data_IF_688606834907
#
_entry.id   IF_688606834907
#
_cell.length_a   1.000
_cell.length_b   1.000
_cell.length_c   1.000
_cell.angle_alpha   90.00
_cell.angle_beta   90.00
_cell.angle_gamma   90.00
#
_symmetry.space_group_name_H-M   'P 1'
#
loop_
_entity.id
_entity.type
_entity.pdbx_description
1 polymer ?
#
# COMPACT_ATOMS: atom_id res chain seq x y z
N UNK A 1 -22.92 0.60 49.47
CA UNK A 1 -21.91 0.56 49.89
C UNK A 1 -20.69 1.23 49.02
N UNK A 2 -20.33 2.29 49.05
CA UNK A 2 -19.47 2.85 48.33
C UNK A 2 -18.18 2.12 47.71
N UNK A 3 -17.48 1.44 46.38
CA UNK A 3 -16.50 0.98 46.19
C UNK A 3 -15.42 1.96 45.22
N UNK A 4 -14.64 2.68 45.92
CA UNK A 4 -13.34 3.36 44.83
C UNK A 4 -12.73 2.75 43.77
N UNK A 5 -12.04 4.29 43.35
CA UNK A 5 -11.18 3.28 41.82
C UNK A 5 -9.89 2.47 41.96
N UNK A 6 -9.61 1.93 41.80
CA UNK A 6 -8.08 1.25 41.89
C UNK A 6 -7.03 2.61 41.25
N UNK A 7 -5.90 2.49 41.68
CA UNK A 7 -4.89 2.88 41.06
C UNK A 7 -3.94 1.98 39.75
N UNK A 8 -3.61 2.55 39.12
CA UNK A 8 -2.96 1.86 37.87
C UNK A 8 -1.35 1.50 38.55
N UNK A 9 -0.72 0.41 38.52
CA UNK A 9 0.79 -0.25 38.51
C UNK A 9 1.78 0.16 37.72
N UNK A 10 2.65 0.70 37.52
CA UNK A 10 3.93 0.64 36.99
C UNK A 10 4.57 0.00 35.67
N UNK A 11 4.02 0.06 34.32
CA UNK A 11 4.97 -1.05 33.48
C UNK A 11 5.78 -0.91 33.37
N UNK A 12 6.76 -2.11 34.09
CA UNK A 12 8.29 -2.76 33.67
C UNK A 12 8.52 -2.48 31.92
N UNK A 13 9.39 -1.42 31.75
CA UNK A 13 10.00 -1.66 30.65
C UNK A 13 11.50 -2.55 30.70
N UNK A 14 11.63 -3.51 29.46
CA UNK A 14 12.45 -4.08 29.37
C UNK A 14 12.89 -4.26 27.94
N UNK A 15 14.28 -3.58 27.86
CA UNK A 15 14.52 -3.07 26.97
C UNK A 15 15.60 -4.32 26.19
N UNK A 16 15.38 -4.73 25.22
CA UNK A 16 16.16 -6.16 24.23
C UNK A 16 17.17 -5.16 23.75
N UNK A 17 18.10 -5.54 23.82
CA UNK A 17 19.41 -4.95 23.16
C UNK A 17 19.36 -5.67 21.49
N UNK A 18 19.19 -5.27 20.45
CA UNK A 18 19.76 -6.46 19.13
C UNK A 18 21.42 -6.77 19.63
N UNK A 19 21.35 -8.23 19.36
CA UNK A 19 22.83 -9.07 19.32
C UNK A 19 23.01 -8.76 17.83
N UNK A 20 23.56 -8.50 17.28
CA UNK A 20 23.87 -8.44 15.72
C UNK A 20 25.96 -9.43 16.35
N UNK A 21 25.90 -10.65 16.04
CA UNK A 21 26.87 -11.43 15.45
C UNK A 21 26.53 -12.66 15.11
N UNK A 22 26.92 -12.69 13.89
CA UNK A 22 27.27 -13.59 12.38
C UNK A 22 28.67 -15.04 12.74
N UNK A 23 28.87 -15.41 13.15
CA UNK A 23 29.77 -16.08 13.26
C UNK A 23 30.17 -16.75 11.76
N UNK A 24 31.68 -17.14 10.87
CA UNK A 24 31.67 -17.16 9.67
C UNK A 24 31.42 -18.77 9.60
N UNK A 25 30.67 -19.89 8.69
CA UNK A 25 31.00 -20.77 8.58
C UNK A 25 29.88 -21.66 8.41
N UNK A 26 28.45 -21.90 8.59
CA UNK A 26 27.86 -22.96 8.40
C UNK A 26 27.08 -22.90 6.85
N UNK A 27 27.26 -23.71 6.48
CA UNK A 27 26.79 -24.61 5.07
C UNK A 27 25.10 -25.01 5.13
N UNK A 28 24.78 -24.46 3.97
CA UNK A 28 23.24 -24.32 3.51
C UNK A 28 23.32 -25.62 3.48
N UNK A 29 22.64 -26.37 4.45
CA UNK A 29 21.12 -27.32 4.00
C UNK A 29 20.57 -26.50 3.11
N UNK A 30 20.27 -27.43 2.17
CA UNK A 30 19.30 -27.36 0.76
C UNK A 30 18.22 -27.50 1.30
N UNK A 31 17.00 -26.96 1.81
CA UNK A 31 16.00 -27.74 1.95
C UNK A 31 14.65 -27.24 0.46
N UNK A 32 14.15 -28.49 0.59
CA UNK A 32 13.54 -29.36 -0.34
C UNK A 32 12.70 -28.41 -1.18
N UNK A 33 13.17 -28.24 -2.42
CA UNK A 33 11.78 -27.19 -3.35
C UNK A 33 10.49 -28.36 -4.05
N UNK A 34 9.83 -28.33 -3.03
CA UNK A 34 8.63 -28.77 -3.47
C UNK A 34 7.30 -27.06 -3.88
N UNK A 35 7.31 -27.49 -4.86
CA UNK A 35 5.88 -26.11 -4.92
C UNK A 35 6.37 -24.52 -4.88
N UNK A 36 7.16 -23.61 -4.95
CA UNK A 36 7.13 -22.53 -5.09
C UNK A 36 6.71 -21.91 -6.75
N UNK A 37 5.32 -22.21 -6.61
CA UNK A 37 4.73 -21.81 -7.76
C UNK A 37 4.44 -20.35 -8.06
N UNK A 38 5.04 -20.04 -9.94
CA UNK A 38 4.97 -19.12 -10.37
C UNK A 38 4.14 -17.65 -9.51
N UNK A 39 4.80 -16.87 -8.37
CA UNK A 39 4.30 -15.90 -7.88
C UNK A 39 5.23 -14.52 -8.78
N UNK A 40 3.59 -13.75 -9.58
CA UNK A 40 4.67 -12.70 -10.52
C UNK A 40 5.20 -11.78 -9.20
N UNK A 41 6.39 -11.08 -9.44
CA UNK A 41 6.95 -10.41 -9.64
C UNK A 41 7.19 -8.69 -9.96
N UNK A 42 6.85 -7.94 -9.16
CA UNK A 42 6.87 -6.29 -9.84
C UNK A 42 8.66 -5.87 -9.48
N UNK A 43 9.08 -6.42 -8.66
CA UNK A 43 10.28 -5.88 -8.33
C UNK A 43 11.38 -7.07 -8.09
N UNK A 44 12.32 -7.04 -8.93
CA UNK A 44 13.37 -7.82 -8.93
C UNK A 44 14.59 -6.92 -8.80
N UNK A 45 15.27 -7.68 -7.83
CA UNK A 45 16.35 -6.78 -7.27
C UNK A 45 17.55 -7.89 -6.65
N UNK A 46 18.36 -8.09 -6.92
CA UNK A 46 19.66 -8.32 -6.49
C UNK A 46 21.13 -7.35 -6.63
N UNK A 47 21.53 -7.46 -5.45
CA UNK A 47 22.46 -6.70 -4.87
C UNK A 47 23.36 -5.89 -6.47
N UNK A 48 22.98 -4.72 -6.60
CA UNK A 48 23.63 -4.17 -7.63
C UNK A 48 22.93 -3.90 -9.16
N UNK A 49 21.85 -4.59 -9.05
CA UNK A 49 20.66 -4.86 -9.99
C UNK A 49 19.20 -4.35 -9.97
N UNK A 50 19.03 -3.50 -9.98
CA UNK A 50 17.40 -3.58 -10.04
C UNK A 50 16.75 -3.32 -11.10
N UNK A 51 15.03 -4.10 -11.30
CA UNK A 51 14.40 -3.86 -12.18
C UNK A 51 12.92 -3.86 -11.49
N UNK A 52 11.89 -3.48 -12.91
CA UNK A 52 10.69 -3.58 -12.14
C UNK A 52 9.57 -4.14 -13.55
N UNK A 53 8.92 -4.59 -12.84
CA UNK A 53 7.43 -4.56 -14.05
C UNK A 53 6.97 -3.24 -14.42
N UNK A 54 6.86 -2.79 -15.51
CA UNK A 54 6.29 -1.51 -16.06
C UNK A 54 4.53 -1.86 -16.29
N UNK A 55 4.01 -1.34 -15.40
CA UNK A 55 2.69 -1.68 -15.11
C UNK A 55 1.54 -0.67 -16.29
N UNK A 56 2.59 0.48 -16.92
CA UNK A 56 1.37 1.10 -17.81
C UNK A 56 1.67 0.06 -19.36
N UNK A 57 2.38 -1.20 -19.70
CA UNK A 57 1.96 -1.92 -20.43
C UNK A 57 1.29 -3.13 -20.04
N UNK A 58 0.80 -3.52 -18.93
CA UNK A 58 -0.34 -4.34 -18.25
C UNK A 58 -1.77 -3.91 -18.80
N UNK A 59 -2.55 -4.63 -19.31
CA UNK A 59 -2.53 -6.90 -19.08
C UNK A 59 -1.62 -6.76 -20.37
N UNK A 60 -1.53 -6.45 -21.30
CA UNK A 60 -1.32 -6.43 -22.80
C UNK A 60 0.47 -7.54 -23.23
N UNK A 61 0.83 -6.12 -22.32
CA UNK A 61 2.33 -7.04 -22.12
C UNK A 61 3.04 -6.94 -20.77
N UNK A 62 3.45 -8.00 -20.27
CA UNK A 62 4.96 -8.09 -19.15
C UNK A 62 6.23 -7.83 -19.69
N UNK A 63 6.90 -6.51 -19.50
CA UNK A 63 7.86 -5.80 -19.47
C UNK A 63 8.66 -5.42 -18.48
N UNK A 64 10.04 -5.82 -18.20
CA UNK A 64 10.78 -5.56 -16.96
C UNK A 64 11.94 -4.29 -17.80
N UNK A 65 11.32 -3.50 -16.72
CA UNK A 65 13.18 -2.17 -17.02
C UNK A 65 13.80 -2.09 -16.22
N UNK A 66 14.81 -1.93 -16.58
CA UNK A 66 15.99 -1.57 -15.43
C UNK A 66 16.50 -0.60 -15.15
N UNK A 67 16.09 -0.14 -13.13
CA UNK A 67 16.47 0.93 -12.69
C UNK A 67 18.33 0.97 -12.35
N UNK A 68 18.63 1.48 -13.19
CA UNK A 68 20.50 2.31 -12.47
C UNK A 68 20.47 3.42 -11.73
N UNK A 69 19.48 4.14 -11.40
CA UNK A 69 19.62 4.99 -11.10
C UNK A 69 18.42 5.74 -9.58
N UNK A 70 18.50 6.96 -9.11
CA UNK A 70 17.68 7.20 -8.36
C UNK A 70 16.86 8.20 -9.62
N UNK A 71 17.47 8.09 -10.37
CA UNK A 71 16.22 9.26 -11.46
C UNK A 71 15.74 8.73 -11.71
N UNK A 72 16.00 7.56 -12.17
CA UNK A 72 15.70 6.41 -13.03
C UNK A 72 14.37 5.68 -12.33
N UNK A 73 14.65 5.72 -10.93
CA UNK A 73 13.39 5.22 -10.26
C UNK A 73 12.23 6.82 -9.84
N UNK A 74 12.65 7.41 -9.73
CA UNK A 74 11.45 8.86 -9.57
C UNK A 74 10.82 9.07 -10.78
N UNK A 75 11.82 8.68 -11.75
CA UNK A 75 10.67 8.86 -12.81
C UNK A 75 9.77 7.96 -13.40
N UNK A 76 10.09 6.85 -13.16
CA UNK A 76 9.68 5.55 -12.98
C UNK A 76 8.12 5.43 -12.07
N UNK A 77 8.44 6.02 -10.92
CA UNK A 77 7.61 6.15 -10.03
C UNK A 77 6.46 7.54 -10.72
N UNK A 78 7.14 8.35 -10.96
CA UNK A 78 6.22 9.60 -11.14
C UNK A 78 5.49 9.17 -12.46
N UNK A 79 5.85 8.68 -13.16
CA UNK A 79 4.94 8.06 -14.63
C UNK A 79 4.07 6.80 -14.32
N UNK A 80 3.90 6.84 -13.03
CA UNK A 80 3.09 5.34 -12.65
C UNK A 80 3.89 3.91 -12.74
N UNK A 81 4.34 3.94 -13.35
CA UNK A 81 5.34 2.87 -14.02
C UNK A 81 5.69 1.61 -12.86
N UNK A 82 5.38 2.66 -11.67
CA UNK A 82 5.27 1.08 -10.40
C UNK A 82 3.85 1.89 -9.41
N UNK A 83 3.50 1.10 -8.71
CA UNK A 83 2.17 1.71 -8.01
C UNK A 83 1.66 0.71 -6.63
N UNK A 84 1.26 1.13 -6.01
CA UNK A 84 1.47 0.48 -4.46
C UNK A 84 2.23 1.47 -3.77
N UNK A 85 2.45 1.76 -2.39
CA UNK A 85 2.57 2.31 -1.50
C UNK A 85 3.99 2.13 -0.91
N UNK A 86 3.71 0.79 -0.81
CA UNK A 86 4.69 -0.15 -0.54
C UNK A 86 6.17 -0.10 -1.74
N UNK A 87 5.73 -0.75 -2.57
CA UNK A 87 6.41 -1.09 -4.01
C UNK A 87 6.75 0.41 -4.33
N UNK A 88 6.33 1.67 -4.15
CA UNK A 88 7.05 2.64 -4.30
C UNK A 88 8.55 2.71 -3.25
N UNK A 89 7.99 3.01 -2.28
CA UNK A 89 9.24 3.35 -1.04
C UNK A 89 10.34 2.40 -1.44
N UNK A 90 10.06 1.04 -2.10
CA UNK A 90 10.96 0.11 -1.87
C UNK A 90 11.77 0.27 -3.26
N UNK A 91 10.90 0.34 -4.17
CA UNK A 91 11.65 0.98 -5.86
C UNK A 91 12.72 2.14 -5.47
N UNK A 92 12.71 3.03 -4.69
CA UNK A 92 12.65 4.79 -4.54
C UNK A 92 14.29 3.60 -3.68
N UNK A 93 13.98 3.19 -2.88
CA UNK A 93 15.48 2.63 -1.47
C UNK A 93 16.23 1.87 -1.88
N UNK A 94 15.89 0.70 -3.03
CA UNK A 94 16.35 0.14 -3.68
C UNK A 94 17.53 0.58 -4.68
N UNK A 95 16.85 1.70 -5.42
CA UNK A 95 17.28 2.50 -6.42
C UNK A 95 19.01 3.18 -5.63
N UNK A 96 18.58 4.19 -4.39
CA UNK A 96 19.59 4.39 -4.31
C UNK A 96 20.46 3.13 -3.42
N UNK A 97 20.42 1.96 -3.16
CA UNK A 97 21.44 0.79 -3.15
C UNK A 97 21.92 0.49 -4.28
N UNK A 98 21.89 0.70 -5.11
CA UNK A 98 22.14 0.25 -6.54
C UNK A 98 22.99 1.19 -7.08
N UNK A 99 23.41 2.36 -6.69
CA UNK A 99 24.42 3.71 -6.88
C UNK A 99 25.28 3.14 -5.77
N UNK A 100 24.70 3.23 -4.89
CA UNK A 100 25.53 2.94 -3.49
C UNK A 100 26.19 1.94 -3.92
N UNK A 101 26.02 1.00 -4.35
CA UNK A 101 26.84 -0.30 -4.48
C UNK A 101 27.84 -0.12 -5.64
N UNK A 102 27.20 0.90 -6.59
CA UNK A 102 28.46 1.05 -7.57
C UNK A 102 29.79 2.56 -7.13
N UNK A 103 29.52 2.48 -5.85
CA UNK A 103 30.42 3.73 -5.24
C UNK A 103 29.58 5.34 -5.56
N UNK A 104 28.78 5.72 -5.65
CA UNK A 104 28.19 6.84 -6.02
C UNK A 104 28.02 7.44 -4.26
N UNK A 105 28.41 8.87 -4.11
CA UNK A 105 28.17 9.19 -2.73
C UNK A 105 29.84 9.94 -2.22
N UNK A 106 30.46 10.50 -2.71
CA UNK A 106 31.52 10.37 -1.58
C UNK A 106 32.41 11.22 -2.90
N UNK A 107 34.02 11.02 -2.80
CA UNK A 107 34.43 10.81 -1.15
C UNK A 107 34.24 11.44 -0.05
N UNK A 108 34.15 10.81 1.12
CA UNK A 108 33.94 11.08 2.55
C UNK A 108 32.56 11.01 3.24
N UNK A 109 32.69 10.97 4.77
CA UNK A 109 31.40 10.38 5.09
C UNK A 109 30.72 11.05 5.75
N UNK A 110 30.80 12.36 5.20
CA UNK A 110 30.00 14.02 5.46
C UNK A 110 29.31 14.12 3.90
N UNK A 111 30.29 13.98 2.77
CA UNK A 111 29.66 13.89 1.49
C UNK A 111 28.90 12.46 1.21
N UNK A 112 28.58 10.79 1.87
CA UNK A 112 28.17 10.51 1.79
C UNK A 112 26.71 10.69 2.37
N UNK A 113 26.53 10.57 3.94
CA UNK A 113 25.36 11.09 4.18
C UNK A 113 24.94 12.41 3.62
N UNK A 114 25.22 13.41 3.08
CA UNK A 114 24.60 14.17 2.59
C UNK A 114 24.45 13.80 1.49
N UNK A 115 24.17 12.90 0.53
CA UNK A 115 24.30 12.36 -0.89
C UNK A 115 23.24 11.58 -0.25
N UNK A 116 22.74 10.46 0.41
CA UNK A 116 21.82 9.87 0.82
C UNK A 116 20.66 10.48 1.08
N UNK A 117 20.85 11.82 2.17
CA UNK A 117 19.93 12.69 2.36
C UNK A 117 18.99 13.18 0.83
N UNK A 118 20.04 13.69 0.71
CA UNK A 118 19.23 14.59 -1.30
C UNK A 118 18.63 13.73 -1.85
N UNK A 119 19.39 12.27 -2.44
CA UNK A 119 18.55 11.16 -3.11
C UNK A 119 17.37 11.15 -2.23
N UNK A 120 17.09 10.85 -0.71
CA UNK A 120 16.27 10.46 -0.42
C UNK A 120 15.10 11.37 -0.45
N UNK A 121 15.36 12.77 0.00
CA UNK A 121 14.84 13.87 -0.38
C UNK A 121 14.19 13.88 -2.06
N UNK A 122 14.75 13.67 -3.01
CA UNK A 122 14.35 13.77 -3.63
C UNK A 122 13.41 12.64 -4.41
N UNK A 123 13.50 11.51 -3.58
CA UNK A 123 12.65 10.30 -3.88
C UNK A 123 11.43 10.75 -3.52
N UNK A 124 10.98 11.28 -2.23
CA UNK A 124 9.75 11.86 -1.60
C UNK A 124 9.00 12.99 -2.95
N UNK A 125 9.42 13.43 -3.53
CA UNK A 125 9.15 14.21 -4.36
C UNK A 125 8.35 13.81 -5.80
N UNK A 126 8.63 12.12 -5.99
CA UNK A 126 8.21 11.74 -6.92
C UNK A 126 6.68 11.57 -6.65
N UNK A 127 6.16 10.94 -5.41
CA UNK A 127 4.63 10.78 -5.23
C UNK A 127 4.36 11.51 -3.54
N UNK A 128 4.40 12.56 -3.86
CA UNK A 128 4.36 13.18 -2.61
C UNK A 128 3.07 12.83 -1.11
N UNK A 129 1.92 12.38 -1.64
CA UNK A 129 0.73 11.27 -1.78
C UNK A 129 1.10 10.16 -0.79
N UNK A 130 2.05 9.15 -1.33
CA UNK A 130 2.52 8.13 -0.64
C UNK A 130 3.58 8.13 0.35
N UNK A 131 3.13 8.12 2.00
CA UNK A 131 3.47 8.54 2.73
C UNK A 131 4.85 7.74 3.28
N UNK A 132 4.30 6.46 2.79
CA UNK A 132 5.38 5.37 2.78
C UNK A 132 6.84 5.23 2.50
N UNK A 133 6.96 6.08 1.44
CA UNK A 133 8.25 6.61 1.06
C UNK A 133 8.72 7.46 1.51
N UNK A 134 8.11 8.97 2.57
CA UNK A 134 8.71 9.82 3.14
C UNK A 134 8.82 9.33 4.47
N UNK A 135 8.16 7.93 4.99
CA UNK A 135 8.65 7.45 6.01
C UNK A 135 9.77 6.64 5.77
N UNK A 136 10.01 6.08 4.66
CA UNK A 136 10.96 5.27 4.54
C UNK A 136 12.53 5.99 4.74
N UNK A 137 12.42 7.20 3.52
CA UNK A 137 13.21 8.24 3.45
C UNK A 137 13.81 9.16 5.02
N UNK A 138 13.19 9.14 5.69
CA UNK A 138 13.15 8.93 7.16
C UNK A 138 14.27 8.78 7.65
N UNK A 139 13.62 7.02 8.13
CA UNK A 139 14.20 5.96 8.72
C UNK A 139 15.61 5.54 8.26
N UNK A 140 15.80 5.71 6.61
CA UNK A 140 17.17 5.72 6.30
C UNK A 140 17.92 6.85 6.01
N UNK A 141 17.77 7.80 6.14
CA UNK A 141 17.96 9.01 6.38
C UNK A 141 18.99 9.40 8.12
N UNK A 142 17.69 9.19 8.77
CA UNK A 142 18.04 9.01 10.58
C UNK A 142 19.28 7.88 10.66
N UNK A 143 19.13 6.56 9.98
CA UNK A 143 19.87 5.38 10.26
C UNK A 143 21.56 5.85 9.43
N UNK A 144 21.30 6.22 8.39
CA UNK A 144 23.13 6.69 7.42
C UNK A 144 23.58 8.05 8.77
N UNK A 145 23.09 8.72 9.35
CA UNK A 145 23.54 9.82 10.55
C UNK A 145 23.65 9.35 11.51
N UNK A 146 23.11 7.82 11.99
CA UNK A 146 23.59 7.28 13.25
C UNK A 146 24.51 6.63 13.32
N UNK A 147 24.74 6.00 12.44
CA UNK A 147 25.89 5.16 11.46
C UNK A 147 27.18 6.15 11.23
N UNK A 148 27.28 7.56 10.96
CA UNK A 148 28.01 8.40 10.67
C UNK A 148 28.31 8.32 12.18
N UNK A 149 27.79 8.55 12.72
CA UNK A 149 28.15 9.48 14.16
C UNK A 149 29.33 8.14 15.22
N UNK A 150 28.99 7.22 14.79
CA UNK A 150 29.52 6.09 15.63
C UNK A 150 30.87 6.61 15.98
N UNK A 151 31.61 5.81 16.70
CA UNK A 151 33.23 6.12 16.95
C UNK A 151 33.68 4.65 16.18
N UNK A 152 34.70 5.35 14.81
CA UNK A 152 35.50 4.75 14.68
C UNK A 152 34.43 4.23 12.67
N UNK A 153 33.70 5.26 12.72
CA UNK A 153 32.79 5.13 11.31
C UNK A 153 33.24 5.40 10.32
N UNK A 154 33.24 4.60 9.47
CA UNK A 154 34.30 4.70 7.68
C UNK A 154 32.30 5.15 7.00
N UNK A 155 33.04 5.52 5.51
CA UNK A 155 32.66 5.44 4.62
C UNK A 155 32.01 3.92 4.11
N UNK A 156 32.73 3.20 3.95
CA UNK A 156 32.13 1.79 3.90
C UNK A 156 31.04 1.27 4.58
N UNK A 157 31.39 1.57 6.09
CA UNK A 157 30.42 0.76 6.93
C UNK A 157 29.14 1.07 6.76
N UNK A 158 29.04 2.92 6.45
CA UNK A 158 27.78 3.69 6.44
C UNK A 158 27.05 3.20 5.04
N UNK A 159 27.82 3.23 3.56
CA UNK A 159 27.38 2.54 2.77
C UNK A 159 27.19 1.24 2.51
N UNK A 160 27.51 0.41 3.27
CA UNK A 160 26.81 -0.75 3.23
C UNK A 160 25.83 -1.13 4.03
N UNK A 161 25.71 -0.34 5.42
CA UNK A 161 24.69 -0.24 5.88
C UNK A 161 23.61 0.19 5.91
N UNK A 162 23.04 1.04 4.76
CA UNK A 162 22.30 2.12 4.22
C UNK A 162 22.04 0.72 2.89
N UNK A 163 23.30 0.18 2.39
CA UNK A 163 22.62 -1.08 1.38
C UNK A 163 21.67 -2.01 2.07
N UNK A 164 22.62 -2.53 3.21
CA UNK A 164 21.85 -3.23 4.04
C UNK A 164 20.25 -3.18 4.47
N UNK A 165 19.78 -2.05 4.79
CA UNK A 165 19.20 -1.62 5.08
C UNK A 165 17.58 -1.65 3.95
N UNK A 166 18.07 -1.04 2.74
CA UNK A 166 17.08 -1.47 1.56
C UNK A 166 16.97 -2.64 1.58
N UNK A 167 17.65 -3.88 1.52
CA UNK A 167 17.38 -5.04 1.62
C UNK A 167 16.64 -5.92 2.39
N UNK A 168 16.81 -5.37 3.87
CA UNK A 168 16.22 -5.59 5.17
C UNK A 168 14.26 -5.09 4.59
N UNK A 169 14.57 -4.19 4.26
CA UNK A 169 13.20 -3.86 4.41
C UNK A 169 12.35 -4.37 2.97
N UNK A 170 13.03 -4.91 1.89
CA UNK A 170 12.48 -5.57 0.69
C UNK A 170 12.01 -7.02 1.31
N UNK A 171 12.86 -7.73 2.04
CA UNK A 171 12.69 -9.00 2.30
C UNK A 171 11.40 -8.70 3.78
N UNK A 172 11.63 -7.81 4.84
CA UNK A 172 10.51 -7.92 5.43
C UNK A 172 9.05 -7.50 5.10
N UNK A 173 9.14 -6.86 4.14
CA UNK A 173 7.70 -6.47 3.44
C UNK A 173 7.21 -7.76 2.46
N UNK A 174 8.36 -8.67 2.12
CA UNK A 174 7.79 -10.01 1.74
C UNK A 174 7.18 -10.83 2.65
N UNK A 175 7.97 -10.96 3.71
CA UNK A 175 7.55 -11.90 5.04
C UNK A 175 5.94 -11.25 5.97
N UNK A 176 5.74 -9.87 5.93
CA UNK A 176 4.97 -9.71 6.05
C UNK A 176 3.70 -9.37 5.51
N UNK A 177 3.96 -9.38 4.29
CA UNK A 177 2.37 -9.63 3.12
C UNK A 177 2.36 -11.47 3.04
N UNK A 178 3.19 -11.91 3.46
CA UNK A 178 3.10 -13.27 3.78
C UNK A 178 2.05 -13.64 4.98
N UNK A 179 2.70 -12.91 6.02
CA UNK A 179 1.79 -12.93 7.17
C UNK A 179 0.82 -12.70 7.19
N UNK A 180 0.36 -11.57 6.88
CA UNK A 180 -1.09 -10.78 6.29
C UNK A 180 -2.19 -11.78 5.68
N UNK A 181 -1.54 -12.12 4.35
CA UNK A 181 -2.26 -13.68 3.67
C UNK A 181 -2.73 -14.89 4.58
N UNK A 182 -1.65 -15.47 5.37
CA UNK A 182 -1.64 -16.60 6.05
C UNK A 182 -2.72 -16.48 7.58
N UNK A 183 -2.41 -14.98 8.04
CA UNK A 183 -3.08 -14.98 8.94
C UNK A 183 -5.01 -14.25 9.00
N UNK A 184 -5.11 -13.38 7.88
CA UNK A 184 -5.91 -12.68 7.32
C UNK A 184 -6.84 -14.31 7.06
N UNK A 185 -6.34 -14.98 6.06
CA UNK A 185 -6.87 -16.34 5.53
C UNK A 185 -7.80 -17.12 6.93
N UNK A 186 -6.82 -17.44 7.51
CA UNK A 186 -7.04 -18.69 9.13
C UNK A 186 -7.94 -17.82 9.40
N UNK A 187 -7.86 -16.44 9.67
CA UNK A 187 -9.13 -15.67 10.88
C UNK A 187 -10.57 -15.54 9.37
N UNK A 188 -10.19 -15.34 8.62
CA UNK A 188 -11.27 -15.54 7.45
C UNK A 188 -12.44 -16.67 7.81
N UNK A 189 -11.09 -18.08 7.67
CA UNK A 189 -12.23 -19.19 7.55
C UNK A 189 -12.32 -19.46 8.54
N UNK A 190 -11.88 -18.86 9.77
CA UNK A 190 -12.90 -19.24 11.11
C UNK A 190 -14.32 -18.51 10.99
N UNK A 191 -14.51 -17.45 10.70
CA UNK A 191 -15.51 -16.50 10.59
C UNK A 191 -16.43 -16.67 9.59
N UNK A 192 -15.89 -16.80 8.65
CA UNK A 192 -16.84 -17.04 7.10
C UNK A 192 -17.04 -18.15 6.80
N UNK A 193 -16.19 -19.61 7.75
CA UNK A 193 -16.39 -21.21 7.23
C UNK A 193 -16.00 -22.00 8.52
N UNK A 194 -16.67 -22.05 9.40
CA UNK A 194 -16.04 -22.34 10.68
C UNK A 194 -16.26 -23.99 10.99
N UNK A 195 -17.33 -24.48 9.93
CA UNK A 195 -17.65 -25.56 10.05
C UNK A 195 -16.31 -26.59 8.94
N UNK A 196 -15.60 -25.99 8.17
CA UNK A 196 -14.96 -25.97 7.04
C UNK A 196 -15.91 -25.78 5.84
N UNK A 197 -15.51 -26.18 4.33
CA UNK A 197 -15.61 -25.42 3.52
C UNK A 197 -15.08 -24.58 2.84
N UNK A 198 -15.33 -24.10 1.88
CA UNK A 198 -14.43 -22.96 0.58
C UNK A 198 -15.25 -21.86 1.19
N UNK A 199 -14.36 -20.14 0.54
CA UNK A 199 -15.33 -19.50 0.81
C UNK A 199 -14.78 -18.71 -0.52
N UNK A 200 -16.36 -17.50 -0.91
CA UNK A 200 -15.82 -16.68 -2.49
C UNK A 200 -15.66 -15.36 -1.69
N UNK A 201 -14.33 -14.84 -2.14
CA UNK A 201 -14.12 -13.64 -1.70
C UNK A 201 -14.35 -12.21 -2.69
N UNK A 202 -14.85 -11.20 -2.49
CA UNK A 202 -14.79 -10.16 -2.94
C UNK A 202 -13.56 -9.35 -3.06
N UNK A 203 -13.15 -8.69 -3.66
CA UNK A 203 -12.20 -7.70 -2.93
C UNK A 203 -12.06 -6.39 -4.69
N UNK A 204 -11.68 -5.53 -3.94
CA UNK A 204 -11.11 -4.27 -4.74
C UNK A 204 -9.98 -3.16 -4.80
N UNK A 205 -9.59 -2.93 -5.94
CA UNK A 205 -8.52 -1.98 -6.20
C UNK A 205 -7.16 -3.41 -6.65
N UNK A 206 -6.07 -2.92 -6.04
CA UNK A 206 -5.20 -3.80 -6.66
C UNK A 206 -4.25 -4.01 -5.05
N UNK A 207 -3.90 -5.11 -4.42
CA UNK A 207 -3.55 -5.00 -3.35
C UNK A 207 -2.70 -6.43 -3.39
N UNK A 208 -1.73 -6.78 -4.88
CA UNK A 208 -1.20 -7.83 -5.15
C UNK A 208 -0.09 -7.78 -4.95
N UNK A 209 1.22 -8.76 -5.88
CA UNK A 209 2.61 -8.37 -6.09
C UNK A 209 2.89 -7.42 -6.64
N UNK A 210 1.59 -6.89 -7.53
CA UNK A 210 2.04 -5.32 -8.54
C UNK A 210 1.64 -3.98 -7.24
N UNK A 211 1.46 -4.39 -6.33
CA UNK A 211 1.49 -2.84 -5.24
C UNK A 211 2.32 -3.04 -3.92
N UNK A 212 3.07 -4.33 -3.79
CA UNK A 212 3.69 -4.44 -2.74
C UNK A 212 5.68 -4.70 -3.15
N UNK A 213 6.17 -5.28 -2.40
CA UNK A 213 7.80 -6.17 -3.07
C UNK A 213 7.49 -7.28 -3.34
N UNK A 214 5.46 -8.06 -3.60
CA UNK A 214 5.75 -9.45 -3.74
C UNK A 214 4.38 -10.05 -2.67
N UNK A 215 3.40 -11.20 -3.14
CA UNK A 215 2.52 -11.48 -2.20
C UNK A 215 1.16 -10.84 -2.28
N UNK A 216 1.18 -9.61 -1.91
CA UNK A 216 0.25 -8.39 -1.61
C UNK A 216 -0.14 -8.71 0.00
N UNK A 217 -1.55 -7.76 0.02
CA UNK A 217 -2.25 -7.71 1.18
C UNK A 217 -3.33 -8.91 0.92
N UNK A 218 -4.32 -7.67 0.59
CA UNK A 218 -5.61 -8.21 0.83
C UNK A 218 -5.33 -9.74 -0.95
N UNK A 219 -4.68 -9.37 -1.43
CA UNK A 219 -4.54 -10.60 -2.98
C UNK A 219 -4.05 -11.26 -1.98
N UNK A 220 -3.06 -10.79 -0.85
CA UNK A 220 -1.97 -11.91 -0.38
C UNK A 220 -3.29 -12.79 0.60
N UNK A 221 -4.46 -12.82 1.07
CA UNK A 221 -5.04 -13.38 1.78
C UNK A 221 -5.52 -14.28 1.18
N UNK A 222 -6.66 -14.00 -0.57
CA UNK A 222 -6.87 -14.74 -1.61
C UNK A 222 -5.91 -15.85 -1.31
N UNK A 223 -4.79 -15.17 -2.31
CA UNK A 223 -3.28 -16.20 -2.10
C UNK A 223 -3.34 -17.48 -1.05
N UNK A 224 -3.62 -17.24 -0.11
CA UNK A 224 -3.48 -18.27 1.10
C UNK A 224 -4.33 -18.94 0.95
N UNK A 225 -5.87 -18.60 0.79
CA UNK A 225 -7.24 -19.22 0.52
C UNK A 225 -6.73 -20.17 -0.46
N UNK A 226 -6.06 -19.84 -1.34
CA UNK A 226 -6.06 -20.36 -2.70
C UNK A 226 -5.27 -21.81 -2.64
N UNK A 227 -4.29 -21.56 -1.70
CA UNK A 227 -2.81 -22.41 -1.69
C UNK A 227 -3.30 -23.32 -0.71
N UNK A 228 -4.51 -23.38 0.44
CA UNK A 228 -5.09 -23.49 1.32
C UNK A 228 -6.11 -24.93 0.91
N UNK A 229 -6.71 -24.46 -0.44
CA UNK A 229 -7.62 -25.35 -1.04
C UNK A 229 -8.95 -24.85 -0.78
N UNK A 230 -9.15 -23.76 0.09
CA UNK A 230 -10.18 -23.01 0.76
C UNK A 230 -10.75 -21.84 -0.09
N UNK A 231 -10.40 -21.65 -0.79
CA UNK A 231 -11.22 -20.38 -2.22
C UNK A 231 -11.55 -21.32 -3.52
N UNK A 232 -13.27 -20.81 -3.23
CA UNK A 232 -13.95 -20.93 -3.79
C UNK A 232 -14.07 -20.44 -5.51
N UNK A 233 -14.37 -19.05 -4.89
CA UNK A 233 -14.35 -18.41 -6.22
C UNK A 233 -13.70 -16.88 -5.49
N UNK A 234 -13.12 -16.40 -6.26
CA UNK A 234 -12.50 -14.64 -6.34
C UNK A 234 -12.99 -13.96 -7.21
N UNK A 235 -14.01 -12.10 -6.52
CA UNK A 235 -14.62 -11.26 -7.24
C UNK A 235 -13.84 -10.57 -7.44
N UNK A 236 -13.36 -10.15 -8.60
CA UNK A 236 -12.81 -7.95 -8.18
C UNK A 236 -13.44 -7.36 -8.80
N UNK A 237 -12.98 -6.14 -8.43
CA UNK A 237 -14.26 -5.07 -9.18
C UNK A 237 -13.58 -3.96 -10.04
N UNK A 238 -13.84 -3.54 -11.15
CA UNK A 238 -13.03 -2.70 -11.82
C UNK A 238 -12.01 -2.06 -11.70
N UNK A 239 -12.61 -0.76 -10.66
CA UNK A 239 -11.93 0.08 -9.55
C UNK A 239 -11.78 1.06 -10.55
N UNK A 240 -12.82 1.83 -11.20
CA UNK A 240 -12.94 3.25 -12.05
C UNK A 240 -12.80 4.14 -11.27
N UNK A 241 -11.96 5.45 -11.31
CA UNK A 241 -11.47 5.61 -13.07
C UNK A 241 -10.25 4.77 -13.65
N UNK A 242 -9.58 4.21 -12.41
CA UNK A 242 -8.09 4.26 -13.07
C UNK A 242 -8.01 2.70 -13.39
N UNK A 243 -8.90 1.44 -13.26
CA UNK A 243 -8.93 0.63 -13.46
C UNK A 243 -8.08 -0.49 -13.04
N UNK A 244 -7.63 -0.51 -11.99
CA UNK A 244 -6.34 -0.95 -11.04
C UNK A 244 -7.10 -2.67 -11.24
N UNK A 245 -8.27 -2.64 -10.53
CA UNK A 245 -8.94 -4.33 -10.22
C UNK A 245 -8.94 -4.88 -11.67
N UNK A 246 -9.73 -4.17 -12.56
CA UNK A 246 -9.54 -4.73 -14.40
C UNK A 246 -8.64 -4.98 -14.58
N UNK A 247 -7.32 -4.23 -14.69
CA UNK A 247 -5.76 -4.49 -15.52
C UNK A 247 -5.12 -5.02 -14.79
N UNK A 248 -4.95 -5.01 -13.44
CA UNK A 248 -3.63 -5.53 -12.52
C UNK A 248 -4.39 -6.98 -11.87
N UNK A 249 -5.15 -6.39 -11.17
CA UNK A 249 -5.84 -7.85 -10.39
C UNK A 249 -6.44 -8.95 -11.30
N UNK A 250 -7.16 -8.52 -11.79
CA UNK A 250 -7.53 -9.80 -12.87
C UNK A 250 -6.20 -9.86 -13.57
N UNK A 251 -5.39 -9.74 -13.90
CA UNK A 251 -4.08 -10.49 -14.72
C UNK A 251 -3.05 -11.38 -13.74
N UNK A 252 -3.42 -10.94 -12.31
CA UNK A 252 -2.77 -11.55 -11.17
C UNK A 252 -3.51 -12.90 -10.83
N UNK A 253 -5.02 -12.80 -10.55
CA UNK A 253 -5.34 -13.96 -10.55
C UNK A 253 -5.38 -14.84 -11.81
N UNK A 254 -5.17 -14.16 -12.93
CA UNK A 254 -4.75 -15.04 -14.67
C UNK A 254 -3.68 -15.80 -14.00
N UNK A 255 -2.48 -14.97 -13.88
CA UNK A 255 -1.46 -15.42 -14.11
C UNK A 255 -0.87 -16.46 -12.75
N UNK A 256 -1.94 -16.92 -12.10
CA UNK A 256 -1.77 -17.22 -10.86
C UNK A 256 -2.88 -18.66 -10.90
N UNK A 257 -3.54 -18.68 -11.88
CA UNK A 257 -5.13 -19.61 -12.07
C UNK A 257 -5.59 -19.87 -11.22
N UNK A 258 -5.79 -18.39 -10.73
CA UNK A 258 -6.77 -18.21 -8.87
C UNK A 258 -8.11 -18.24 -10.03
N UNK A 259 -9.30 -18.88 -9.54
CA UNK A 259 -10.90 -19.00 -9.98
C UNK A 259 -11.40 -17.79 -10.08
N UNK A 260 -11.33 -16.79 -10.60
CA UNK A 260 -11.85 -15.42 -10.27
C UNK A 260 -12.83 -14.84 -11.74
N UNK A 261 -13.74 -13.92 -11.06
CA UNK A 261 -14.28 -12.85 -11.84
C UNK A 261 -14.47 -11.60 -11.83
N UNK A 262 -14.06 -10.77 -12.70
CA UNK A 262 -14.23 -9.82 -12.96
C UNK A 262 -15.40 -8.75 -13.14
N UNK A 263 -15.93 -7.84 -12.23
CA UNK A 263 -17.08 -7.43 -12.09
C UNK A 263 -17.05 -5.71 -12.12
N UNK A 264 -18.11 -5.23 -12.66
CA UNK A 264 -18.03 -3.44 -12.55
C UNK A 264 -18.06 -3.11 -10.95
N UNK A 265 -17.93 -1.96 -10.93
CA UNK A 265 -17.44 -1.30 -9.57
C UNK A 265 -19.70 -1.31 -8.75
N UNK A 266 -20.73 -1.28 -9.62
CA UNK A 266 -21.70 -0.89 -9.60
C UNK A 266 -22.49 -2.59 -9.51
N UNK A 267 -21.50 -3.56 -9.66
CA UNK A 267 -22.43 -4.85 -9.35
C UNK A 267 -22.19 -5.47 -8.20
N UNK A 268 -21.31 -5.05 -7.38
CA UNK A 268 -20.59 -5.62 -6.00
C UNK A 268 -21.68 -6.17 -4.90
N UNK A 269 -22.71 -5.43 -4.61
CA UNK A 269 -24.21 -5.28 -4.30
C UNK A 269 -24.74 -6.62 -5.30
N UNK A 270 -25.09 -6.49 -6.32
CA UNK A 270 -25.65 -7.74 -6.88
C UNK A 270 -24.96 -8.95 -6.55
N UNK A 271 -23.27 -9.20 -6.59
CA UNK A 271 -22.87 -9.91 -6.54
C UNK A 271 -22.84 -10.94 -4.92
N UNK A 272 -22.40 -9.89 -3.99
CA UNK A 272 -22.96 -9.95 -2.67
C UNK A 272 -24.55 -10.82 -1.92
N UNK A 273 -25.42 -10.52 -3.46
CA UNK A 273 -26.60 -10.78 -3.48
C UNK A 273 -27.13 -12.32 -3.56
N UNK A 274 -26.33 -12.74 -4.78
CA UNK A 274 -26.90 -13.66 -5.89
C UNK A 274 -25.43 -14.73 -6.10
N UNK A 275 -24.12 -14.47 -5.98
CA UNK A 275 -23.12 -15.22 -6.01
C UNK A 275 -22.36 -15.80 -4.93
N UNK A 276 -23.20 -15.92 -3.73
CA UNK A 276 -22.46 -15.96 -2.47
C UNK A 276 -20.95 -15.69 -1.97
N UNK A 277 -21.13 -14.17 -2.06
CA UNK A 277 -19.85 -14.20 -2.01
C UNK A 277 -19.66 -13.76 0.00
N UNK A 278 -19.15 -14.38 0.71
CA UNK A 278 -19.21 -14.82 1.89
C UNK A 278 -17.70 -14.29 2.79
N UNK A 279 -16.94 -13.30 2.43
CA UNK A 279 -16.19 -12.32 3.00
C UNK A 279 -15.47 -11.03 1.97
N UNK A 280 -15.89 -9.61 2.18
CA UNK A 280 -14.82 -8.91 1.43
C UNK A 280 -13.61 -8.58 2.56
N UNK A 281 -12.59 -8.26 1.25
CA UNK A 281 -11.39 -8.27 1.93
C UNK A 281 -10.34 -6.89 0.92
N UNK A 282 -9.99 -5.71 1.27
CA UNK A 282 -9.44 -4.72 0.39
C UNK A 282 -8.24 -4.43 1.37
N UNK A 283 -7.33 -3.76 0.64
CA UNK A 283 -6.07 -3.23 1.10
C UNK A 283 -6.22 -1.99 2.02
N UNK A 284 -5.28 -0.98 2.42
CA UNK A 284 -5.46 0.49 2.65
C UNK A 284 -4.77 0.74 2.07
N UNK A 285 -4.44 2.51 2.34
CA UNK A 285 -3.53 3.17 1.66
C UNK A 285 -3.26 4.16 3.29
N UNK A 286 -4.21 3.97 4.11
CA UNK A 286 -3.84 4.68 5.38
C UNK A 286 -4.61 4.17 6.38
N UNK A 287 -4.22 3.61 7.54
CA UNK A 287 -5.08 2.86 8.25
C UNK A 287 -4.99 3.93 9.71
N UNK A 288 -5.88 4.98 10.52
CA UNK A 288 -5.04 6.13 11.63
C UNK A 288 -5.89 5.30 12.82
N UNK A 289 -5.53 5.84 14.01
CA UNK A 289 -5.69 5.34 16.01
C UNK A 289 -6.94 4.33 15.83
N UNK A 290 -8.30 5.00 15.56
CA UNK A 290 -9.59 5.02 15.40
C UNK A 290 -10.01 3.32 14.86
N UNK A 291 -9.31 3.39 13.61
CA UNK A 291 -8.94 2.15 12.60
C UNK A 291 -9.69 2.55 11.47
N UNK A 292 -10.29 4.12 11.54
CA UNK A 292 -10.72 4.31 10.34
C UNK A 292 -9.72 4.53 9.11
N UNK A 293 -10.11 4.05 7.69
CA UNK A 293 -9.15 3.78 6.70
C UNK A 293 -9.59 4.08 5.26
N UNK A 294 -8.14 4.98 4.93
CA UNK A 294 -8.46 5.65 3.62
C UNK A 294 -7.94 4.54 2.62
N UNK A 295 -8.51 4.21 1.98
CA UNK A 295 -8.36 3.11 0.91
C UNK A 295 -9.11 3.75 -0.56
N UNK A 296 -8.52 2.90 -1.73
CA UNK A 296 -9.45 3.52 -3.13
C UNK A 296 -10.89 3.25 -3.00
N UNK A 297 -11.32 4.76 -3.97
CA UNK A 297 -13.14 5.23 -4.19
C UNK A 297 -13.52 3.65 -4.48
N UNK A 298 -14.91 3.58 -3.63
CA UNK A 298 -15.37 2.61 -3.75
C UNK A 298 -15.59 1.66 -2.73
N UNK A 299 -14.16 1.45 -1.99
CA UNK A 299 -14.15 1.17 -0.85
C UNK A 299 -15.36 1.04 0.56
N UNK A 300 -15.38 2.15 0.69
CA UNK A 300 -16.84 2.48 1.44
C UNK A 300 -17.85 2.29 1.29
N UNK A 301 -18.39 2.51 -0.23
CA UNK A 301 -19.35 1.22 -0.60
C UNK A 301 -19.62 0.07 -0.50
N UNK A 302 -18.71 -0.61 -0.35
CA UNK A 302 -18.22 -1.90 -0.57
C UNK A 302 -18.77 -2.16 0.48
N UNK A 303 -17.67 -1.70 1.60
CA UNK A 303 -18.33 -1.94 3.51
C UNK A 303 -19.97 -1.19 3.67
N UNK A 304 -20.64 -0.41 3.11
CA UNK A 304 -21.80 -0.47 3.61
C UNK A 304 -22.86 -1.52 2.75
N UNK A 305 -22.53 -2.10 1.31
CA UNK A 305 -23.20 -2.96 1.38
C UNK A 305 -22.60 -4.95 1.65
N UNK A 306 -21.89 -4.88 1.98
CA UNK A 306 -21.24 -5.90 2.90
C UNK A 306 -21.98 -5.86 4.29
N UNK A 307 -22.10 -4.69 5.00
CA UNK A 307 -22.87 -4.74 6.16
C UNK A 307 -24.28 -5.07 5.82
N UNK A 308 -24.73 -4.38 4.78
CA UNK A 308 -26.04 -4.46 4.56
C UNK A 308 -26.25 -6.00 4.34
N UNK A 309 -25.57 -7.25 3.66
CA UNK A 309 -25.81 -8.38 3.69
C UNK A 309 -24.78 -9.41 4.53
N UNK A 310 -25.05 -8.45 5.60
CA UNK A 310 -24.29 -9.38 6.71
C UNK A 310 -22.84 -10.35 6.26
N UNK A 311 -22.35 -10.01 5.59
CA UNK A 311 -20.79 -10.00 5.30
C UNK A 311 -19.89 -9.28 5.80
N UNK A 312 -18.85 -10.13 6.32
CA UNK A 312 -17.87 -9.51 7.31
C UNK A 312 -16.58 -8.78 5.94
N UNK A 313 -16.55 -8.10 6.22
CA UNK A 313 -15.70 -6.35 5.66
C UNK A 313 -14.06 -6.48 6.46
N UNK A 314 -12.79 -6.45 5.47
CA UNK A 314 -11.64 -6.65 6.29
C UNK A 314 -10.84 -6.19 5.74
N UNK A 315 -9.85 -5.27 6.26
CA UNK A 315 -8.80 -4.53 5.61
C UNK A 315 -7.75 -4.65 6.07
N UNK A 316 -6.90 -5.63 4.96
CA UNK A 316 -5.40 -5.87 5.01
C UNK A 316 -4.13 -4.88 4.62
N UNK A 317 -3.88 -4.49 5.75
CA UNK A 317 -2.54 -3.56 5.48
C UNK A 317 -1.06 -3.88 6.22
N UNK A 318 0.05 -3.50 6.42
CA UNK A 318 0.87 -3.54 7.53
C UNK A 318 0.76 -2.67 8.07
N UNK A 319 1.68 -3.06 9.00
CA UNK A 319 1.77 -1.90 10.61
C UNK A 319 2.72 -0.38 9.72
N UNK A 320 3.11 -0.85 9.03
CA UNK A 320 3.43 0.65 7.78
C UNK A 320 2.75 1.33 7.17
N UNK A 321 1.74 0.71 7.08
CA UNK A 321 0.74 1.61 6.86
C UNK A 321 -0.72 2.50 7.80
N UNK A 322 -0.33 1.94 8.73
CA UNK A 322 -1.15 3.02 9.77
C UNK A 322 -0.32 4.08 10.72
N UNK A 323 -1.07 4.97 10.32
CA UNK A 323 -0.90 6.18 11.03
C UNK A 323 -1.35 6.86 12.33
N UNK A 324 -0.46 6.01 13.39
CA UNK A 324 -1.37 6.28 14.81
C UNK A 324 -0.66 7.83 15.06
N UNK A 325 -0.55 8.56 14.60
CA UNK A 325 -0.49 10.10 15.08
C UNK A 325 -1.76 10.87 14.83
N UNK A 326 -2.78 10.72 13.59
CA UNK A 326 -4.08 10.59 13.20
C UNK A 326 -5.17 9.98 13.92
N UNK A 327 -6.09 10.74 15.38
CA UNK A 327 -6.58 10.25 15.46
C UNK A 327 -7.64 9.69 14.92
N UNK A 328 -8.35 10.23 13.93
CA UNK A 328 -9.62 9.86 13.09
C UNK A 328 -9.45 9.83 11.61
N UNK A 329 -10.38 9.65 10.75
CA UNK A 329 -10.22 9.56 9.21
C UNK A 329 -10.85 11.19 8.52
N UNK A 330 -11.71 11.76 9.36
CA UNK A 330 -11.27 13.00 9.49
C UNK A 330 -10.02 14.21 8.47
N UNK A 331 -8.87 13.77 9.45
CA UNK A 331 -7.65 14.40 8.98
C UNK A 331 -7.08 14.21 8.14
N UNK A 332 -7.32 13.05 7.20
CA UNK A 332 -6.42 12.17 6.62
C UNK A 332 -6.91 13.55 5.02
N UNK A 333 -6.43 13.84 4.57
CA UNK A 333 -6.46 14.50 3.02
C UNK A 333 -6.47 13.76 1.91
N UNK A 334 -8.21 13.66 1.53
CA UNK A 334 -8.00 13.12 0.29
C UNK A 334 -7.58 13.54 -0.64
N UNK A 335 -6.91 13.25 -1.52
CA UNK A 335 -6.26 12.94 -2.97
C UNK A 335 -7.28 12.81 -4.03
N UNK A 336 -6.89 14.05 -4.89
CA UNK A 336 -7.76 14.91 -5.95
C UNK A 336 -6.92 14.84 -7.29
N UNK A 337 -7.52 13.81 -8.30
CA UNK A 337 -6.65 14.17 -9.27
C UNK A 337 -7.97 14.86 -10.37
N UNK A 338 -7.10 15.29 -11.75
CA UNK A 338 -7.66 15.71 -13.22
C UNK A 338 -8.97 14.84 -13.26
N UNK A 339 -9.87 15.50 -13.42
CA UNK A 339 -10.94 14.92 -13.95
C UNK A 339 -10.83 14.27 -15.43
N UNK A 340 -10.24 14.48 -15.93
CA UNK A 340 -9.49 13.83 -17.53
C UNK A 340 -9.64 12.18 -17.12
N UNK A 341 -9.08 11.87 -16.47
CA UNK A 341 -8.61 10.44 -15.96
C UNK A 341 -9.78 10.16 -15.45
N UNK A 342 -10.92 10.58 -15.20
CA UNK A 342 -12.36 10.17 -14.88
C UNK A 342 -13.28 10.12 -16.63
N UNK A 343 -12.77 11.00 -17.04
CA UNK A 343 -13.65 11.43 -18.42
C UNK A 343 -13.01 11.03 -19.34
N UNK A 344 -11.59 10.58 -19.52
CA UNK A 344 -10.90 9.76 -21.18
C UNK A 344 -10.81 8.85 -20.71
N UNK A 345 -10.64 7.52 -21.63
CA UNK A 345 -9.97 6.24 -21.16
C UNK A 345 -8.83 6.06 -22.69
N UNK A 346 -7.63 6.22 -22.48
CA UNK A 346 -6.38 5.57 -23.43
C UNK A 346 -6.53 7.26 -24.58
N UNK A 347 -7.23 8.12 -24.25
CA UNK A 347 -7.12 9.15 -24.85
C UNK A 347 -8.26 9.68 -25.37
N UNK A 348 -8.99 8.95 -25.59
CA UNK A 348 -10.12 8.87 -25.90
C UNK A 348 -11.37 9.23 -24.99
N UNK A 349 -11.91 10.49 -25.04
CA UNK A 349 -13.51 10.84 -24.18
C UNK A 349 -14.45 9.95 -24.55
N UNK A 350 -14.89 9.83 -22.88
CA UNK A 350 -16.09 9.04 -23.09
C UNK A 350 -17.44 9.50 -22.28
N UNK A 351 -17.20 11.00 -20.94
CA UNK A 351 -18.06 11.26 -21.06
C UNK A 351 -18.67 12.70 -21.93
N UNK A 352 -19.26 13.06 -21.83
CA UNK A 352 -20.30 14.04 -22.67
C UNK A 352 -19.07 15.56 -22.53
N UNK A 353 -19.05 16.20 -23.67
CA UNK A 353 -18.13 17.67 -23.40
C UNK A 353 -19.27 18.52 -22.44
N UNK A 354 -18.24 18.93 -21.40
CA UNK A 354 -19.05 20.19 -20.36
C UNK A 354 -19.56 19.30 -18.87
N UNK A 355 -19.13 17.56 -18.90
CA UNK A 355 -20.15 17.11 -17.78
C UNK A 355 -18.68 16.89 -16.85
N UNK A 356 -18.07 17.73 -16.59
CA UNK A 356 -16.76 17.26 -15.97
C UNK A 356 -16.91 18.86 -14.99
N UNK A 357 -18.10 19.63 -14.08
CA UNK A 357 -18.06 20.61 -13.15
C UNK A 357 -18.23 19.17 -12.10
N UNK A 358 -17.40 18.55 -10.83
CA UNK A 358 -18.02 18.60 -9.93
C UNK A 358 -17.59 19.73 -9.46
N UNK A 359 -19.16 20.32 -8.52
CA UNK A 359 -18.89 21.88 -8.00
C UNK A 359 -17.65 21.97 -6.26
N UNK A 360 -16.86 23.02 -6.86
CA UNK A 360 -16.16 23.54 -6.06
C UNK A 360 -17.53 23.38 -4.41
N UNK A 361 -16.88 22.47 -3.33
CA UNK A 361 -17.52 23.43 -2.17
C UNK A 361 -17.31 25.10 -1.84
N UNK A 362 -18.42 25.35 -2.38
CA UNK A 362 -18.14 27.00 -2.59
C UNK A 362 -18.38 26.97 -0.85
N UNK A 363 -17.80 27.42 0.10
CA UNK A 363 -17.90 27.82 1.05
C UNK A 363 -19.06 28.62 1.49
N UNK A 364 -20.13 28.46 1.86
CA UNK A 364 -21.64 29.58 2.07
C UNK A 364 -20.70 31.16 2.82
N UNK A 365 -20.24 31.53 2.46
CA UNK A 365 -19.83 32.95 3.18
C UNK A 365 -21.68 33.64 2.36
N UNK A 366 -22.34 33.74 3.82
CA UNK A 366 -23.43 34.90 3.96
C UNK A 366 -22.64 35.89 4.56
N UNK A 367 -22.46 37.07 3.55
CA UNK A 367 -22.09 38.55 3.51
C UNK A 367 -23.50 39.18 2.66
N UNK A 368 -23.89 39.90 3.09
CA UNK A 368 -25.11 40.60 2.62
C UNK A 368 -24.56 41.87 2.45
N UNK A 369 -25.59 42.62 1.33
CA UNK A 369 -24.84 44.09 1.29
C UNK A 369 -24.32 45.09 0.53
N UNK A 370 -24.46 45.05 -0.30
CA UNK A 370 -24.52 46.29 -1.55
C UNK A 370 -23.75 47.63 -1.81
N UNK A 371 -23.55 47.51 -3.29
CA UNK A 371 -22.89 48.64 -3.71
C UNK A 371 -21.98 48.60 -5.27
N UNK A 372 -22.76 48.89 -5.84
CA UNK A 372 -22.61 48.57 -7.52
C UNK A 372 -20.89 49.75 -7.73
N UNK A 373 -20.78 49.02 -9.04
CA UNK A 373 -19.47 49.54 -9.69
C UNK A 373 -19.36 48.66 -10.76
N UNK A 374 -18.69 48.93 -11.88
CA UNK A 374 -18.50 48.76 -13.57
C UNK A 374 -16.90 48.28 -13.45
N UNK A 375 -16.73 47.11 -13.91
CA UNK A 375 -15.60 47.22 -14.47
C UNK A 375 -14.84 45.92 -14.28
N UNK A 376 -13.98 45.02 -15.65
CA UNK A 376 -13.17 43.88 -15.73
C UNK A 376 -14.16 42.67 -15.23
N UNK A 377 -14.11 41.93 -16.79
CA UNK A 377 -14.33 40.79 -16.57
C UNK A 377 -13.23 39.80 -16.20
N UNK A 378 -13.45 38.88 -15.38
CA UNK A 378 -12.06 38.20 -14.96
C UNK A 378 -12.57 37.11 -16.33
N UNK A 379 -10.85 37.14 -16.63
CA UNK A 379 -11.43 35.69 -17.97
C UNK A 379 -11.22 34.29 -17.44
N UNK A 380 -11.96 33.12 -18.04
CA UNK A 380 -12.04 32.39 -17.01
C UNK A 380 -10.96 32.10 -16.39
N UNK A 381 -10.75 31.82 -15.04
CA UNK A 381 -9.90 30.96 -14.31
C UNK A 381 -10.18 29.48 -14.41
N UNK A 382 -9.97 28.60 -15.35
CA UNK A 382 -10.14 27.44 -15.59
C UNK A 382 -10.38 27.28 -14.02
N UNK A 383 -10.94 26.72 -13.41
CA UNK A 383 -11.48 25.85 -12.31
C UNK A 383 -11.61 24.67 -12.69
N UNK A 384 -9.81 23.79 -12.52
CA UNK A 384 -9.49 22.97 -13.19
C UNK A 384 -10.42 21.86 -12.51
N UNK A 385 -11.47 21.08 -12.57
CA UNK A 385 -12.29 19.67 -12.08
C UNK A 385 -11.68 19.36 -10.97
N UNK A 386 -11.98 18.25 -10.60
CA UNK A 386 -11.14 17.28 -9.59
C UNK A 386 -12.47 16.23 -9.39
N UNK A 387 -11.66 14.86 -9.32
CA UNK A 387 -12.27 14.09 -8.88
C UNK A 387 -11.40 12.96 -7.66
N UNK A 388 -12.37 12.87 -6.29
CA UNK A 388 -11.71 12.26 -5.31
C UNK A 388 -10.94 10.53 -5.55
N UNK A 389 -9.98 10.57 -5.21
CA UNK A 389 -9.27 9.36 -5.33
C UNK A 389 -8.90 8.25 -4.35
N UNK A 390 -9.44 8.63 -3.27
CA UNK A 390 -9.55 7.85 -1.96
C UNK A 390 -10.63 8.51 -1.08
N UNK A 391 -11.20 7.13 -0.90
CA UNK A 391 -12.55 7.88 0.45
C UNK A 391 -12.11 7.21 1.84
N UNK A 392 -12.33 7.55 3.32
CA UNK A 392 -12.21 7.12 4.09
C UNK A 392 -13.85 6.35 4.74
N UNK A 393 -13.50 5.30 5.23
CA UNK A 393 -14.29 4.50 5.63
C UNK A 393 -14.30 4.30 7.34
N UNK A 394 -15.68 4.68 8.16
CA UNK A 394 -15.70 4.85 9.05
C UNK A 394 -16.00 3.44 9.95
N UNK A 395 -14.44 3.16 10.74
CA UNK A 395 -14.79 1.68 11.68
C UNK A 395 -15.05 0.58 10.60
N UNK A 396 -13.87 0.28 9.91
CA UNK A 396 -14.00 -1.28 9.16
C UNK A 396 -12.76 -2.18 10.18
N UNK A 397 -13.11 -3.33 10.54
CA UNK A 397 -12.36 -4.45 11.30
C UNK A 397 -11.37 -4.56 10.78
N UNK A 398 -10.02 -4.09 11.35
CA UNK A 398 -8.74 -4.23 10.90
C UNK A 398 -8.05 -5.49 11.11
N UNK A 399 -7.82 -6.22 10.33
CA UNK A 399 -6.27 -7.41 10.81
C UNK A 399 -5.85 -7.39 10.61
N UNK A 400 -4.55 -6.49 11.52
CA UNK A 400 -3.38 -6.00 12.11
C UNK A 400 -2.66 -6.97 12.10
N UNK A 401 -1.60 -7.72 11.48
CA UNK A 401 -0.48 -8.28 12.25
C UNK A 401 -0.59 -8.13 13.71
N UNK A 402 -1.01 -9.29 14.73
CA UNK A 402 -0.17 -9.30 15.97
C UNK A 402 0.73 -10.09 15.77
N UNK A 403 1.60 -9.26 16.78
CA UNK A 403 2.44 -9.84 17.20
C UNK A 403 2.62 -10.94 18.07
N UNK A 404 3.46 -11.91 18.63
CA UNK A 404 2.62 -13.25 18.74
C UNK A 404 2.29 -13.29 20.97
N UNK A 405 0.72 -12.88 20.89
CA UNK A 405 0.28 -12.28 22.37
C UNK A 405 -1.02 -12.52 21.46
N UNK A 406 -2.24 -13.92 22.43
CA UNK A 406 -3.10 -13.73 21.93
C UNK A 406 -4.06 -12.92 22.19
N UNK A 407 -5.28 -12.75 21.76
CA UNK A 407 -6.47 -12.37 21.79
C UNK A 407 -7.29 -13.13 22.71
N UNK A 408 -7.77 -13.18 23.73
CA UNK A 408 -8.99 -13.72 24.47
C UNK A 408 -10.57 -12.84 24.25
N UNK A 409 -11.38 -13.23 23.53
CA UNK A 409 -12.63 -12.66 22.99
C UNK A 409 -13.39 -13.08 24.37
N UNK A 410 -13.26 -11.78 25.20
CA UNK A 410 -14.35 -11.91 26.00
C UNK A 410 -13.96 -10.53 26.85
N UNK A 411 -14.75 -9.46 25.87
CA UNK A 411 -15.35 -7.83 26.63
C UNK A 411 -15.86 -6.94 25.77
N UNK A 412 -17.01 -7.08 25.05
CA UNK A 412 -17.94 -6.37 24.45
C UNK A 412 -17.62 -5.81 23.20
#
# INVERSE_FOLDING_TARGET
>A
MRLLPGRPRPLRVFRLRPRCERAPGARRKAVSATVDSMTLEAIRYSRGSLQILDQLLLPQQSRYEAVGSVRQAWEAIRAMKVRGAPAIALVGCLSLAVELQAGAGGPGLAALVAFVQDALSFLVTARPTAVNMARAARDLADLAAQEAEREGATEEAVRERVICWAEDMLDKDLRDNRSIGDLGAHHLLKRAAPQGGKVTVLTHCNTGALATAGYGTALGVIRSLHNLGRLEHAFCTETRPYNQGARLTAFELVYEQIPATLIADSMAAAAMAHQGVSAVVVGADRVVANGDTANKVGTYQLAIAAKHHGIPFYVAAPSSSCDLRLETGREIVIEERPDQELTDVNGVRIAAPGAAQVPGAEASEEQGGGGGGLGSEPGPEEGRSRYRTQEGTHRAAAAAQEEPGGWDPEED
#
